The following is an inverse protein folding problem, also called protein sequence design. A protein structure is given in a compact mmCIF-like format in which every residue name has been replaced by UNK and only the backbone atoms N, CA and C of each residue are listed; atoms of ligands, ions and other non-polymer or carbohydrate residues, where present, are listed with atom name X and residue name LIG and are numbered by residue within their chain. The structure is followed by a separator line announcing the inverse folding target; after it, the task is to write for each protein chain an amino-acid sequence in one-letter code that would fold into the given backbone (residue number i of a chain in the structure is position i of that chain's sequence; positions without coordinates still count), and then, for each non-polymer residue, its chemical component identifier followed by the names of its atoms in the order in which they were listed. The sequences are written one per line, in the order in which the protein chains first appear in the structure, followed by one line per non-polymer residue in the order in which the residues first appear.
data_IF_158671892468
#
_entry.id   IF_158671892468
#
_cell.length_a   1.000
_cell.length_b   1.000
_cell.length_c   1.000
_cell.angle_alpha   90.00
_cell.angle_beta   90.00
_cell.angle_gamma   90.00
#
_symmetry.space_group_name_H-M   'P 1'
#
loop_
_entity.id
_entity.type
_entity.pdbx_description
1 polymer ?
#
# COMPACT_ATOMS: atom_id res chain seq x y z
N UNK A 1 5.88 -4.33 20.59
CA UNK A 1 5.21 -5.36 19.58
C UNK A 1 4.46 -4.75 18.54
N UNK A 2 4.05 -4.90 17.23
CA UNK A 2 3.44 -4.70 16.23
C UNK A 2 2.12 -4.82 16.31
N UNK A 3 1.18 -3.63 16.05
CA UNK A 3 -0.65 -3.25 16.59
C UNK A 3 -0.78 -2.85 15.11
N UNK A 4 -2.11 -3.58 14.72
CA UNK A 4 -2.37 -2.82 13.22
C UNK A 4 -3.50 -1.99 13.06
N UNK A 5 -2.91 -0.57 12.48
CA UNK A 5 -3.83 0.33 12.35
C UNK A 5 -3.30 1.81 13.24
N UNK A 6 -1.87 0.95 13.44
CA UNK A 6 -0.90 1.74 14.73
C UNK A 6 0.52 2.06 14.05
N UNK A 7 0.82 3.77 14.89
CA UNK A 7 2.03 3.67 14.21
C UNK A 7 3.40 2.67 14.22
N UNK A 8 3.11 2.00 15.21
CA UNK A 8 3.78 0.55 15.54
C UNK A 8 3.96 -0.35 13.78
N UNK A 9 3.06 -0.08 12.95
CA UNK A 9 3.22 -1.01 11.86
C UNK A 9 3.63 -0.03 10.95
N UNK A 10 3.47 1.35 10.92
CA UNK A 10 3.82 1.95 9.79
C UNK A 10 6.08 2.40 10.33
N UNK A 11 5.93 1.98 11.56
CA UNK A 11 7.13 2.30 11.91
C UNK A 11 7.70 0.89 11.48
N UNK A 12 7.12 -0.33 11.86
CA UNK A 12 8.26 -1.79 11.20
C UNK A 12 8.13 -1.67 9.65
N UNK A 13 7.03 -1.14 8.75
CA UNK A 13 7.43 -0.92 6.93
C UNK A 13 8.09 0.03 6.70
N UNK A 14 8.45 1.07 7.70
CA UNK A 14 9.39 2.27 7.04
C UNK A 14 11.37 1.10 7.16
N UNK A 15 11.26 0.71 8.71
CA UNK A 15 12.40 0.35 9.18
C UNK A 15 12.82 -1.05 8.04
N UNK A 16 11.75 -1.88 7.30
CA UNK A 16 12.28 -2.81 6.68
C UNK A 16 12.54 -2.31 5.31
N UNK A 17 11.56 -1.25 4.51
CA UNK A 17 12.14 -0.31 3.33
C UNK A 17 13.69 0.03 4.07
N UNK A 18 13.98 0.84 4.62
CA UNK A 18 15.08 1.17 5.23
C UNK A 18 16.34 0.26 5.23
N UNK A 19 16.16 -0.85 5.43
CA UNK A 19 17.13 -2.20 5.55
C UNK A 19 17.11 -2.48 4.07
N UNK A 20 16.00 -2.62 3.52
CA UNK A 20 16.69 -3.67 1.99
C UNK A 20 16.98 -2.14 1.63
N UNK A 21 16.95 -0.96 1.46
CA UNK A 21 17.65 0.07 0.59
C UNK A 21 19.33 -0.13 1.24
N UNK A 22 19.40 -0.71 2.03
CA UNK A 22 20.53 -0.96 2.28
C UNK A 22 21.71 -1.64 1.33
N UNK A 23 21.20 -2.58 0.35
CA UNK A 23 21.61 -3.20 -0.79
C UNK A 23 21.20 -1.85 -1.57
N UNK A 24 22.53 -1.71 -2.44
CA UNK A 24 22.73 -0.76 -3.15
C UNK A 24 21.62 -1.45 -4.94
N UNK A 25 21.64 -2.84 -5.06
CA UNK A 25 21.28 -3.72 -6.33
C UNK A 25 19.65 -4.14 -6.13
N UNK A 26 19.28 -3.62 -5.02
CA UNK A 26 18.03 -3.61 -4.71
C UNK A 26 17.00 -2.38 -5.33
N UNK A 27 16.09 -2.78 -6.39
CA UNK A 27 15.72 -1.35 -7.66
C UNK A 27 13.95 -1.57 -7.14
N UNK A 28 13.61 -2.65 -6.70
CA UNK A 28 11.79 -2.70 -6.47
C UNK A 28 11.88 -2.84 -5.36
N UNK A 29 10.66 -2.95 -4.38
CA UNK A 29 10.46 -3.29 -3.45
C UNK A 29 9.06 -3.68 -3.27
N UNK A 30 8.71 -4.88 -2.26
CA UNK A 30 7.33 -5.46 -2.81
C UNK A 30 7.05 -5.75 -0.88
N UNK A 31 6.02 -4.95 -1.04
CA UNK A 31 5.45 -5.57 1.00
C UNK A 31 4.86 -6.94 0.91
N UNK A 32 5.26 -8.04 1.18
CA UNK A 32 4.21 -9.31 1.66
C UNK A 32 4.24 -9.84 2.57
N UNK A 33 2.75 -10.33 3.27
CA UNK A 33 2.95 -11.00 4.13
C UNK A 33 2.87 -12.25 4.09
N UNK A 34 2.63 -13.48 5.19
CA UNK A 34 2.89 -15.23 5.25
C UNK A 34 1.66 -15.00 4.37
N UNK A 35 0.66 -14.82 4.07
CA UNK A 35 -0.83 -15.12 3.65
C UNK A 35 -0.51 -14.75 2.31
N UNK A 36 0.58 -14.07 2.00
CA UNK A 36 0.61 -14.00 0.03
C UNK A 36 1.22 -14.86 -0.87
N UNK A 37 0.46 -14.91 -1.71
CA UNK A 37 0.74 -16.32 -2.77
C UNK A 37 1.08 -15.93 -3.96
N UNK A 38 2.11 -15.94 -4.87
CA UNK A 38 2.49 -15.59 -5.90
C UNK A 38 1.62 -15.84 -7.27
N UNK A 39 0.82 -14.90 -7.88
CA UNK A 39 0.08 -15.58 -8.96
C UNK A 39 0.77 -15.61 -10.41
N UNK A 40 2.04 -15.24 -10.48
CA UNK A 40 2.88 -15.49 -11.49
C UNK A 40 4.31 -15.74 -11.27
N UNK A 41 4.96 -16.54 -12.15
CA UNK A 41 6.24 -16.91 -12.31
C UNK A 41 7.10 -16.04 -11.64
N UNK A 42 8.50 -16.25 -10.96
CA UNK A 42 9.36 -14.91 -10.84
C UNK A 42 9.78 -14.13 -11.96
N UNK A 43 10.08 -15.03 -13.18
CA UNK A 43 10.63 -14.48 -14.41
C UNK A 43 9.05 -13.39 -15.01
N UNK A 44 8.05 -13.60 -14.94
CA UNK A 44 7.27 -12.75 -15.39
C UNK A 44 7.14 -11.58 -14.27
N UNK A 45 7.10 -11.56 -13.25
CA UNK A 45 6.93 -10.72 -12.27
C UNK A 45 8.13 -9.67 -12.14
N UNK A 46 9.65 -10.14 -12.37
CA UNK A 46 10.66 -9.53 -12.06
C UNK A 46 10.66 -8.48 -13.77
N UNK A 47 10.75 -9.07 -14.76
CA UNK A 47 10.37 -8.05 -16.13
C UNK A 47 9.04 -7.28 -15.96
N UNK A 48 8.11 -7.49 -15.34
CA UNK A 48 7.22 -6.70 -15.35
C UNK A 48 7.51 -5.32 -14.35
N UNK A 49 7.99 -5.62 -13.60
CA UNK A 49 8.87 -4.65 -12.73
C UNK A 49 9.76 -3.85 -12.91
N UNK A 50 10.85 -4.94 -13.37
CA UNK A 50 11.50 -4.00 -14.04
C UNK A 50 11.87 -3.16 -15.57
N UNK A 51 10.80 -3.62 -15.91
CA UNK A 51 10.43 -2.93 -17.66
C UNK A 51 9.50 -1.90 -17.00
N UNK A 52 8.85 -1.40 -15.84
CA UNK A 52 7.89 0.08 -15.32
C UNK A 52 8.41 0.94 -14.84
N UNK A 53 8.39 1.91 -15.65
CA UNK A 53 8.72 3.26 -15.16
C UNK A 53 7.63 3.61 -14.00
N UNK A 54 6.31 3.04 -13.70
CA UNK A 54 6.56 3.70 -11.98
C UNK A 54 6.06 2.79 -10.80
N UNK A 55 6.05 2.91 -10.20
CA UNK A 55 5.27 2.39 -8.78
C UNK A 55 4.20 1.82 -8.55
N UNK A 56 3.43 0.92 -7.83
CA UNK A 56 1.76 0.47 -7.67
C UNK A 56 2.08 0.46 -5.83
N UNK A 57 1.54 2.00 -5.57
CA UNK A 57 0.77 2.54 -4.52
C UNK A 57 -0.37 2.87 -4.74
N UNK A 58 -1.96 1.70 -4.28
CA UNK A 58 -3.11 1.94 -4.25
C UNK A 58 -3.74 3.37 -3.64
N UNK A 59 -4.10 4.23 -4.84
CA UNK A 59 -4.54 5.23 -3.91
C UNK A 59 -5.88 5.50 -4.77
N UNK A 60 -6.94 5.95 -3.27
CA UNK A 60 -8.19 6.25 -4.16
C UNK A 60 -8.52 7.46 -2.89
N UNK A 61 -9.87 7.96 -3.69
CA UNK A 61 -10.53 9.19 -3.08
C UNK A 61 -11.77 8.62 -2.25
N UNK A 62 -11.77 7.83 -1.27
CA UNK A 62 -12.76 6.86 -0.98
C UNK A 62 -13.69 8.00 0.37
N UNK A 63 -14.85 8.51 -0.42
CA UNK A 63 -15.90 9.45 0.69
C UNK A 63 -16.50 8.78 1.76
N UNK A 64 -16.43 7.68 1.68
CA UNK A 64 -17.04 6.81 2.49
C UNK A 64 -16.52 6.81 4.42
N UNK A 65 -16.95 6.70 5.13
CA UNK A 65 -16.81 6.41 6.48
C UNK A 65 -15.53 5.86 6.77
N UNK A 66 -15.14 5.11 6.07
CA UNK A 66 -13.80 4.46 6.43
C UNK A 66 -12.76 4.91 5.09
N UNK A 67 -12.95 5.83 4.15
CA UNK A 67 -12.01 6.95 3.71
C UNK A 67 -11.73 8.25 4.61
N UNK A 68 -12.41 9.32 3.61
CA UNK A 68 -12.47 10.29 4.33
C UNK A 68 -13.05 10.54 5.97
N UNK A 69 -13.75 10.11 6.18
CA UNK A 69 -14.47 10.13 7.54
C UNK A 69 -13.54 9.72 8.77
N UNK A 70 -12.23 9.04 8.06
CA UNK A 70 -10.84 9.14 9.30
C UNK A 70 -9.95 10.09 9.58
N UNK A 71 -10.19 10.93 8.28
CA UNK A 71 -9.29 12.03 8.37
C UNK A 71 -9.93 12.80 9.84
N UNK A 72 -8.36 13.56 10.43
CA UNK A 72 -8.07 14.35 11.02
C UNK A 72 -8.00 15.93 10.70
N UNK A 73 -8.80 16.64 11.22
CA UNK A 73 -8.48 18.36 11.11
C UNK A 73 -7.62 18.86 12.00
N UNK A 74 -6.57 17.67 12.74
CA UNK A 74 -5.64 18.12 12.95
C UNK A 74 -4.13 17.99 12.11
N UNK A 75 -4.65 17.46 11.27
CA UNK A 75 -3.63 17.23 9.91
C UNK A 75 -3.86 18.49 8.78
N UNK A 76 -4.45 19.08 9.35
CA UNK A 76 -4.82 20.59 8.44
C UNK A 76 -3.48 21.72 9.12
N UNK A 77 -2.82 22.45 8.48
CA UNK A 77 -3.03 22.79 7.00
C UNK A 77 -1.88 21.61 5.82
N UNK A 78 -1.28 20.46 7.15
CA UNK A 78 -0.10 19.87 6.02
C UNK A 78 -0.91 19.28 4.92
N UNK A 79 -2.36 18.77 5.48
CA UNK A 79 -2.56 17.64 4.50
C UNK A 79 -4.15 17.97 4.75
N UNK A 80 -5.09 18.34 3.67
CA UNK A 80 -5.91 18.57 3.41
C UNK A 80 -6.80 17.64 3.28
N UNK A 81 -7.67 17.64 3.98
CA UNK A 81 -9.24 16.63 3.03
C UNK A 81 -9.02 16.37 1.52
N UNK A 82 -8.92 17.36 0.68
CA UNK A 82 -8.65 16.69 -0.65
C UNK A 82 -7.14 16.55 -0.52
N UNK A 83 -6.36 15.87 0.08
CA UNK A 83 -5.30 15.67 -0.33
C UNK A 83 -5.49 14.06 0.29
N UNK A 84 -5.95 13.64 1.30
CA UNK A 84 -6.43 12.76 2.12
C UNK A 84 -6.71 11.32 1.16
N UNK A 85 -5.62 10.64 0.72
CA UNK A 85 -6.14 9.05 0.47
C UNK A 85 -5.90 7.88 0.87
N UNK A 86 -7.04 6.60 0.52
CA UNK A 86 -7.27 5.49 0.73
C UNK A 86 -6.02 4.47 -0.18
N UNK A 87 -5.80 4.06 0.67
CA UNK A 87 -5.04 2.31 -0.73
C UNK A 87 -5.16 1.34 0.55
N UNK A 88 -4.69 0.51 0.35
CA UNK A 88 -3.96 -1.00 0.56
C UNK A 88 -2.87 -0.71 1.38
N UNK A 89 -2.92 -1.73 2.41
CA UNK A 89 -1.25 -1.46 3.26
C UNK A 89 -0.22 -2.45 2.12
N UNK A 90 -0.84 -3.15 1.04
CA UNK A 90 0.46 -3.63 0.32
C UNK A 90 0.68 -2.80 -0.72
N UNK A 91 2.27 -2.35 -1.07
CA UNK A 91 2.37 -1.71 -1.76
C UNK A 91 3.59 -2.40 -2.43
N UNK A 92 3.98 -2.15 -3.97
CA UNK A 92 5.66 -1.87 -4.94
C UNK A 92 5.76 -0.45 -5.10
N UNK A 93 6.66 0.07 -4.79
CA UNK A 93 7.76 1.06 -5.10
C UNK A 93 8.84 0.77 -5.84
N UNK A 94 9.80 1.49 -6.76
CA UNK A 94 10.68 2.10 -6.79
C UNK A 94 11.70 1.92 -5.77
N UNK A 95 13.36 2.51 -5.98
CA UNK A 95 14.74 2.15 -5.52
C UNK A 95 14.30 3.88 -5.13
N UNK A 96 13.94 4.92 -5.75
CA UNK A 96 13.57 6.42 -5.73
C UNK A 96 12.79 6.79 -5.00
N UNK A 97 11.71 5.99 -4.98
CA UNK A 97 10.35 6.16 -3.83
C UNK A 97 10.73 5.58 -3.15
N UNK A 98 11.26 4.60 -3.00
CA UNK A 98 11.54 4.30 -1.44
C UNK A 98 12.08 4.87 -0.18
N UNK A 99 13.25 5.51 -1.03
CA UNK A 99 14.19 6.46 -0.46
C UNK A 99 13.43 7.92 0.41
N UNK A 100 12.60 8.35 -0.46
CA UNK A 100 11.43 9.79 -0.41
C UNK A 100 10.38 8.88 0.93
N UNK A 101 10.22 8.48 0.69
CA UNK A 101 9.45 7.38 2.33
C UNK A 101 10.25 7.30 3.26
N UNK A 102 11.08 6.96 3.54
CA UNK A 102 12.22 6.59 4.40
C UNK A 102 12.61 8.22 4.71
N UNK A 103 13.09 8.61 4.26
CA UNK A 103 13.79 9.99 4.07
C UNK A 103 12.63 11.22 4.89
N UNK A 104 10.88 10.78 4.55
CA UNK A 104 10.12 11.95 4.91
C UNK A 104 9.72 11.98 6.47
N UNK A 105 10.19 13.18 7.01
CA UNK A 105 10.01 12.98 8.95
C UNK A 105 8.72 13.78 8.97
N UNK A 106 8.21 14.80 7.94
CA UNK A 106 7.04 15.70 8.28
C UNK A 106 5.48 15.10 7.95
N UNK A 107 5.21 14.60 7.38
CA UNK A 107 4.44 13.42 6.91
C UNK A 107 4.31 12.18 7.98
N UNK A 108 5.21 11.69 7.85
CA UNK A 108 5.38 10.75 9.02
C UNK A 108 5.10 11.11 10.30
N UNK A 109 5.85 11.79 11.13
CA UNK A 109 5.46 12.57 12.31
C UNK A 109 3.48 12.81 12.54
N UNK A 110 3.52 14.05 10.92
CA UNK A 110 1.81 14.28 11.43
C UNK A 110 0.97 13.11 11.34
N UNK A 111 1.52 12.19 10.91
CA UNK A 111 0.49 10.62 10.43
C UNK A 111 0.86 10.14 12.02
N UNK A 112 2.09 9.68 11.95
CA UNK A 112 1.57 9.23 13.68
C UNK A 112 1.35 9.95 14.92
N UNK A 113 1.29 10.85 15.03
CA UNK A 113 0.62 11.83 16.14
C UNK A 113 -1.20 12.13 15.57
N UNK A 114 -1.34 11.89 14.63
CA UNK A 114 -2.87 12.60 14.17
C UNK A 114 -3.72 11.42 13.54
N UNK A 115 -3.01 10.21 12.98
CA UNK A 115 -3.96 9.43 12.66
C UNK A 115 -3.44 8.25 13.41
N UNK A 116 -4.78 8.37 14.79
CA UNK A 116 -5.23 7.41 15.63
C UNK A 116 -6.95 7.06 15.89
N UNK A 117 -6.86 5.63 16.02
CA UNK A 117 -8.37 5.28 15.83
C UNK A 117 -9.31 6.33 15.82
N UNK A 118 -10.38 6.54 15.06
CA UNK A 118 -10.32 5.00 13.78
C UNK A 118 -9.60 5.21 12.52
N UNK A 119 -9.08 6.22 12.73
CA UNK A 119 -7.90 6.02 11.32
C UNK A 119 -7.10 4.73 11.74
N UNK A 120 -6.66 3.86 10.46
CA UNK A 120 -5.63 3.37 10.33
C UNK A 120 -4.17 4.03 9.57
N UNK A 121 -3.15 3.98 10.00
CA UNK A 121 -1.82 4.71 9.57
C UNK A 121 -1.64 4.00 8.23
N UNK A 122 -1.42 2.72 8.25
CA UNK A 122 -1.05 2.13 7.05
C UNK A 122 -1.62 1.97 5.79
N UNK A 123 -3.13 2.24 6.30
CA UNK A 123 -3.94 2.58 4.98
C UNK A 123 -3.94 3.98 4.38
N UNK A 124 -3.28 5.05 4.93
CA UNK A 124 -3.76 6.58 4.65
C UNK A 124 -2.09 6.93 4.36
N UNK A 125 -1.33 6.48 5.05
CA UNK A 125 -0.20 7.93 5.04
C UNK A 125 0.40 7.71 3.58
N UNK A 126 0.75 6.19 2.86
CA UNK A 126 1.84 6.24 2.12
C UNK A 126 1.27 6.90 1.03
N UNK A 127 -0.46 5.95 0.25
CA UNK A 127 -1.15 6.82 -0.21
C UNK A 127 -1.30 7.98 -0.43
N UNK A 128 -1.53 8.75 0.89
CA UNK A 128 -1.82 10.35 0.99
C UNK A 128 -0.59 10.88 0.45
N UNK A 129 0.98 11.22 1.07
CA UNK A 129 2.29 10.87 0.40
C UNK A 129 2.34 10.82 -0.93
N UNK A 130 2.06 9.58 -1.28
CA UNK A 130 2.69 9.48 -2.86
C UNK A 130 1.04 10.53 -3.40
N UNK A 131 0.32 10.44 -3.50
CA UNK A 131 -0.82 10.95 -3.97
C UNK A 131 -0.17 12.49 -4.28
N UNK A 132 -0.17 13.23 -3.50
CA UNK A 132 0.31 14.70 -3.07
C UNK A 132 1.51 15.03 -3.58
N UNK A 133 2.87 14.42 -3.86
CA UNK A 133 4.18 14.69 -4.31
C UNK A 133 4.77 13.69 -5.29
N UNK A 134 3.89 12.68 -5.61
CA UNK A 134 4.42 11.50 -6.07
C UNK A 134 3.89 10.62 -7.21
N UNK A 135 2.66 11.63 -7.64
CA UNK A 135 1.34 11.22 -8.31
C UNK A 135 2.11 10.62 -9.76
N UNK A 136 2.93 11.62 -10.51
CA UNK A 136 3.50 11.22 -12.04
C UNK A 136 4.09 9.82 -12.01
N UNK A 137 4.84 9.25 -10.83
CA UNK A 137 5.77 8.45 -11.08
C UNK A 137 4.81 7.27 -10.31
N UNK A 138 3.86 7.26 -10.00
CA UNK A 138 2.56 6.15 -9.55
C UNK A 138 1.60 5.72 -10.43
N UNK A 139 1.52 4.52 -10.76
CA UNK A 139 0.16 4.01 -11.21
C UNK A 139 -1.24 3.84 -10.88
N UNK A 140 -1.24 4.34 -8.97
CA UNK A 140 -2.28 4.58 -8.42
C UNK A 140 -3.52 2.97 -8.15
N UNK A 141 -2.70 2.30 -8.58
CA UNK A 141 -2.86 1.05 -7.92
C UNK A 141 -2.30 -0.11 -7.42
N UNK A 142 -2.64 -1.04 -6.39
CA UNK A 142 -1.59 -2.07 -6.10
C UNK A 142 -1.30 -3.05 -7.07
N UNK A 143 -0.47 -4.16 -6.63
CA UNK A 143 -0.35 -5.39 -7.32
C UNK A 143 -0.80 -6.40 -6.68
N UNK A 144 -1.44 -6.30 -5.64
CA UNK A 144 -1.97 -7.68 -4.69
C UNK A 144 -4.13 -7.38 -5.24
N UNK A 145 -4.07 -8.87 -5.56
CA UNK A 145 -5.25 -9.15 -5.89
C UNK A 145 -5.45 -9.19 -4.58
N UNK A 146 -6.73 -8.35 -4.15
CA UNK A 146 -7.77 -9.08 -2.62
C UNK A 146 -9.52 -8.86 -3.07
N UNK A 147 -9.47 -9.73 -2.58
CA UNK A 147 -10.99 -10.03 -2.50
C UNK A 147 -11.83 -9.44 -1.30
N UNK A 148 -12.51 -8.40 -1.45
CA UNK A 148 -13.14 -7.72 -0.35
C UNK A 148 -15.02 -7.74 -0.37
N UNK A 149 -15.21 -8.98 -0.90
CA UNK A 149 -16.35 -9.48 -2.05
C UNK A 149 -17.71 -9.55 -0.13
N UNK A 150 -16.61 -10.44 0.40
CA UNK A 150 -17.78 -10.99 1.36
C UNK A 150 -17.72 -9.81 2.48
N UNK A 151 -17.15 -8.37 2.74
CA UNK A 151 -17.27 -7.17 3.68
C UNK A 151 -16.36 -7.57 4.78
N UNK A 152 -16.14 -6.74 5.76
CA UNK A 152 -15.73 -6.57 7.07
C UNK A 152 -14.39 -6.10 7.26
N UNK A 153 -13.52 -6.15 8.27
CA UNK A 153 -12.20 -5.77 8.47
C UNK A 153 -11.31 -6.60 7.53
N UNK A 154 -11.13 -7.34 7.49
CA UNK A 154 -10.39 -8.21 6.65
C UNK A 154 -10.53 -8.50 5.10
N UNK A 155 -9.72 -8.92 4.30
CA UNK A 155 -10.32 -9.81 3.35
C UNK A 155 -10.77 -11.35 3.22
N UNK A 156 -11.45 -11.82 2.38
CA UNK A 156 -11.62 -12.70 1.88
C UNK A 156 -10.46 -13.81 1.96
N UNK A 157 -10.28 -15.19 3.33
CA UNK A 157 -9.74 -16.11 3.20
C UNK A 157 -10.43 -17.17 2.15
N UNK A 158 -9.18 -17.36 1.00
CA UNK A 158 -9.09 -18.61 -0.49
C UNK A 158 -9.64 -20.11 0.40
N UNK A 159 -10.57 -21.10 0.68
CA UNK A 159 -10.13 -22.25 0.89
C UNK A 159 -10.01 -23.15 -0.17
N UNK A 160 -9.93 -24.30 0.17
CA UNK A 160 -10.00 -25.35 -0.64
C UNK A 160 -10.98 -25.44 -1.48
N UNK A 161 -12.05 -24.71 -1.59
CA UNK A 161 -13.12 -25.33 -2.71
C UNK A 161 -13.29 -23.82 -3.20
N UNK A 162 -12.52 -23.10 -3.13
CA UNK A 162 -12.18 -21.67 -3.61
C UNK A 162 -11.20 -21.70 -4.75
N UNK A 163 -10.48 -22.39 -4.62
CA UNK A 163 -8.85 -22.96 -5.37
C UNK A 163 -9.38 -23.31 -6.15
N UNK A 164 -9.97 -22.78 -7.94
CA UNK A 164 -10.23 -23.26 -8.96
C UNK A 164 -9.36 -22.60 -10.02
N UNK A 165 -8.89 -23.35 -11.12
CA UNK A 165 -7.76 -23.28 -11.87
C UNK A 165 -9.22 -21.63 -12.73
N UNK A 166 -10.56 -22.13 -12.96
CA UNK A 166 -10.99 -20.81 -13.55
C UNK A 166 -10.84 -19.54 -12.35
N UNK A 167 -10.34 -19.40 -11.26
CA UNK A 167 -10.55 -18.64 -10.48
C UNK A 167 -9.02 -18.18 -10.49
N UNK A 168 -7.75 -18.72 -10.56
CA UNK A 168 -6.50 -18.09 -11.16
C UNK A 168 -6.46 -17.55 -12.41
N UNK A 169 -7.16 -18.25 -13.19
CA UNK A 169 -7.13 -17.87 -14.72
C UNK A 169 -8.21 -16.43 -14.25
N UNK A 170 -9.16 -16.42 -13.70
CA UNK A 170 -9.74 -15.13 -13.50
C UNK A 170 -8.50 -14.09 -13.00
N UNK A 171 -8.09 -14.33 -12.03
CA UNK A 171 -6.93 -13.45 -10.91
C UNK A 171 -5.94 -13.09 -11.94
N UNK A 172 -5.37 -13.83 -13.03
CA UNK A 172 -4.50 -13.32 -14.04
C UNK A 172 -4.87 -12.54 -14.83
N UNK A 173 -6.24 -12.39 -15.36
CA UNK A 173 -6.66 -11.90 -16.85
C UNK A 173 -7.45 -10.53 -16.33
N UNK A 174 -7.87 -10.25 -15.15
CA UNK A 174 -8.81 -9.35 -14.36
C UNK A 174 -7.40 -8.34 -14.69
N UNK A 175 -7.16 -7.15 -14.86
CA UNK A 175 -6.51 -6.27 -14.11
C UNK A 175 -6.76 -5.69 -12.93
N UNK A 176 -7.63 -6.07 -12.18
CA UNK A 176 -8.06 -5.73 -10.80
C UNK A 176 -7.40 -6.05 -9.91
N UNK A 177 -6.48 -5.59 -9.39
CA UNK A 177 -5.76 -5.47 -8.34
C UNK A 177 -5.98 -4.31 -7.36
N UNK A 178 -6.39 -5.15 -6.26
CA UNK A 178 -7.26 -3.91 -5.35
C UNK A 178 -6.39 -3.92 -4.22
#
# INVERSE_FOLDING_TARGET
AVHWGRSSMLDAERRLLANALLDFSNQRFVLVSESCIPLFNFSTIYDYLMGSNHSFVGVLDDPSKAGRGRYSQRMWPDVRLSDWRKGSQWFEVDRKLAVEIVSDRKYYALFRDHCTPPCYVDEHYLPTLVSKHYGSVNANRSLTFVDWSRGGSHPATFGRKDTTVRLLRRMRSTGRCG
#
